data_IF_115733475986
#
_entry.id   IF_115733475986
#
_cell.length_a   1.000
_cell.length_b   1.000
_cell.length_c   1.000
_cell.angle_alpha   90.00
_cell.angle_beta   90.00
_cell.angle_gamma   90.00
#
_symmetry.space_group_name_H-M   'P 1'
#
loop_
_entity.id
_entity.type
_entity.pdbx_description
1 polymer ?
#
# COMPACT_ATOMS: atom_id res chain seq x y z
N UNK A 1 19.62 -6.65 -13.37
CA UNK A 1 18.42 -7.09 -13.31
C UNK A 1 18.11 -8.39 -13.39
N UNK A 2 17.14 -8.94 -12.44
CA UNK A 2 16.78 -10.01 -12.37
C UNK A 2 15.74 -10.16 -13.04
N UNK A 3 15.41 -11.43 -14.23
CA UNK A 3 14.37 -11.62 -14.58
C UNK A 3 13.94 -12.88 -13.80
N UNK A 4 12.54 -12.74 -12.88
CA UNK A 4 11.65 -13.64 -12.52
C UNK A 4 10.86 -14.31 -13.86
N UNK A 5 11.01 -15.88 -13.92
CA UNK A 5 10.54 -16.08 -15.53
C UNK A 5 8.93 -15.66 -15.36
N UNK A 6 8.46 -16.62 -14.38
CA UNK A 6 6.69 -17.00 -14.06
C UNK A 6 6.16 -15.68 -13.72
N UNK A 7 6.82 -15.16 -12.32
CA UNK A 7 6.12 -13.96 -11.76
C UNK A 7 6.20 -12.60 -12.69
N UNK A 8 7.26 -12.03 -13.57
CA UNK A 8 7.98 -11.25 -13.63
C UNK A 8 6.79 -10.56 -15.17
N UNK A 9 6.41 -12.03 -16.19
CA UNK A 9 5.45 -12.14 -17.57
C UNK A 9 3.66 -12.11 -16.67
N UNK A 10 3.37 -12.50 -15.91
CA UNK A 10 1.99 -12.57 -15.13
C UNK A 10 1.09 -11.25 -16.08
N UNK A 11 1.43 -9.92 -14.85
CA UNK A 11 1.26 -8.68 -15.03
C UNK A 11 1.34 -8.52 -16.58
N UNK A 12 2.30 -8.67 -17.67
CA UNK A 12 2.01 -8.00 -18.59
C UNK A 12 1.01 -8.84 -19.41
N UNK A 13 0.94 -9.99 -19.46
CA UNK A 13 -0.07 -11.16 -20.18
C UNK A 13 -1.28 -10.56 -19.73
N UNK A 14 -1.81 -10.14 -18.02
CA UNK A 14 -3.05 -9.92 -18.01
C UNK A 14 -3.16 -8.32 -18.19
N UNK A 15 -2.14 -7.45 -18.25
CA UNK A 15 -2.15 -6.38 -19.07
C UNK A 15 -2.51 -6.21 -20.31
N UNK A 16 -2.38 -7.23 -21.34
CA UNK A 16 -2.48 -7.46 -22.74
C UNK A 16 -3.90 -7.40 -22.83
N UNK A 17 -4.28 -9.15 -21.77
CA UNK A 17 -5.67 -9.57 -21.72
C UNK A 17 -6.77 -8.47 -21.56
N UNK A 18 -6.63 -7.40 -20.72
CA UNK A 18 -7.07 -6.23 -20.85
C UNK A 18 -7.51 -5.35 -21.37
N UNK A 19 -6.08 -5.24 -22.38
CA UNK A 19 -6.55 -4.68 -24.07
C UNK A 19 -7.54 -5.15 -25.30
N UNK A 20 -7.07 -6.24 -24.68
CA UNK A 20 -8.21 -7.09 -25.46
C UNK A 20 -9.86 -7.19 -25.27
N UNK A 21 -10.01 -6.66 -24.18
CA UNK A 21 -11.63 -6.48 -24.05
C UNK A 21 -11.53 -7.88 -22.73
N UNK A 22 -10.82 -8.53 -22.22
CA UNK A 22 -11.19 -9.41 -21.43
C UNK A 22 -10.46 -8.44 -20.04
N UNK A 23 -11.24 -8.79 -18.72
CA UNK A 23 -11.84 -8.17 -17.52
C UNK A 23 -10.98 -9.09 -16.64
N UNK A 24 -10.14 -9.35 -15.67
CA UNK A 24 -10.00 -9.87 -14.59
C UNK A 24 -11.02 -10.35 -13.25
N UNK A 25 -10.96 -11.33 -12.69
CA UNK A 25 -11.68 -11.87 -11.92
C UNK A 25 -13.34 -12.69 -13.08
N UNK A 26 -13.64 -12.08 -14.10
CA UNK A 26 -14.90 -12.41 -15.22
C UNK A 26 -14.61 -13.49 -16.13
N UNK A 27 -13.19 -12.88 -16.99
CA UNK A 27 -12.72 -13.69 -18.02
C UNK A 27 -11.83 -14.88 -17.53
N UNK A 28 -10.45 -13.91 -16.68
CA UNK A 28 -9.56 -14.78 -16.15
C UNK A 28 -9.54 -14.74 -14.81
N UNK A 29 -8.97 -15.72 -13.89
CA UNK A 29 -8.35 -16.02 -12.60
C UNK A 29 -7.04 -14.82 -12.08
N UNK A 30 -7.38 -13.62 -11.06
CA UNK A 30 -6.63 -13.32 -10.58
C UNK A 30 -5.62 -13.61 -9.68
N UNK A 31 -4.44 -13.60 -9.76
CA UNK A 31 -3.27 -13.75 -8.73
C UNK A 31 -3.29 -13.06 -7.77
N UNK A 32 -3.41 -11.77 -7.68
CA UNK A 32 -3.35 -10.85 -6.59
C UNK A 32 -4.44 -9.69 -6.55
N UNK A 33 -4.53 -8.52 -6.85
CA UNK A 33 -5.55 -7.19 -6.69
C UNK A 33 -5.47 -6.90 -8.48
N UNK A 34 -6.63 -6.55 -8.88
CA UNK A 34 -7.20 -6.10 -9.86
C UNK A 34 -6.77 -4.72 -10.46
N UNK A 35 -6.09 -3.95 -9.53
CA UNK A 35 -5.70 -2.55 -10.33
C UNK A 35 -4.22 -2.55 -11.02
N UNK A 36 -3.84 -3.57 -11.20
CA UNK A 36 -1.92 -3.69 -11.22
C UNK A 36 -2.29 -4.08 -13.29
N UNK A 37 -3.69 -5.22 -13.32
CA UNK A 37 -3.87 -5.39 -14.41
C UNK A 37 -4.05 -4.29 -15.34
N UNK A 38 -5.08 -3.28 -14.86
CA UNK A 38 -5.82 -2.35 -15.68
C UNK A 38 -4.53 -0.69 -16.02
N UNK A 39 -3.63 -0.96 -14.83
CA UNK A 39 -2.40 -0.05 -14.66
C UNK A 39 -1.79 -0.38 -16.08
N UNK A 40 -1.55 -1.58 -16.01
CA UNK A 40 -0.37 -2.33 -16.90
C UNK A 40 -1.34 -2.21 -18.47
N UNK A 41 -2.69 -1.84 -18.80
CA UNK A 41 -2.93 -2.35 -19.80
C UNK A 41 -3.25 -0.77 -19.98
N UNK A 42 -3.47 -0.31 -19.18
CA UNK A 42 -3.32 1.74 -19.72
C UNK A 42 -1.53 2.63 -20.35
N UNK A 43 -0.77 1.62 -19.22
CA UNK A 43 0.24 1.94 -20.07
C UNK A 43 0.69 0.91 -21.41
N UNK A 44 0.14 -0.46 -21.92
CA UNK A 44 0.56 -0.70 -23.43
C UNK A 44 -0.44 0.02 -24.36
N UNK A 45 -1.71 0.84 -24.19
CA UNK A 45 -2.11 1.63 -24.45
C UNK A 45 -1.25 2.72 -25.08
N UNK A 46 -0.90 3.38 -24.15
CA UNK A 46 -0.18 4.45 -23.97
C UNK A 46 1.60 4.76 -25.60
N UNK A 47 2.01 3.71 -24.57
CA UNK A 47 3.16 3.13 -24.99
C UNK A 47 3.94 1.95 -26.02
N UNK A 48 2.59 0.87 -26.25
CA UNK A 48 1.92 0.10 -27.12
C UNK A 48 2.88 -1.29 -26.61
N UNK A 49 2.35 -2.59 -26.87
CA UNK A 49 2.76 -3.37 -26.74
C UNK A 49 4.58 -4.05 -26.83
N UNK A 50 5.25 -4.03 -25.72
CA UNK A 50 6.54 -3.87 -25.64
C UNK A 50 7.22 -3.87 -24.29
N UNK A 51 7.94 -4.31 -23.61
CA UNK A 51 8.99 -4.15 -22.76
C UNK A 51 9.12 -2.80 -21.74
N UNK A 52 9.30 -2.35 -23.00
CA UNK A 52 9.89 -0.60 -22.34
C UNK A 52 8.46 -0.45 -21.63
N UNK A 53 7.37 -0.33 -22.37
CA UNK A 53 5.63 -0.01 -21.72
C UNK A 53 6.17 -0.73 -20.09
N UNK A 54 5.89 -2.11 -19.97
CA UNK A 54 6.27 -2.89 -18.99
C UNK A 54 7.14 -2.08 -17.78
N UNK A 55 8.38 -1.79 -18.21
CA UNK A 55 9.20 -0.89 -17.18
C UNK A 55 8.97 0.55 -16.76
N UNK A 56 8.53 1.25 -17.88
CA UNK A 56 7.53 2.34 -17.58
C UNK A 56 6.66 2.59 -16.75
N UNK A 57 6.06 1.31 -16.90
CA UNK A 57 4.85 1.50 -15.29
C UNK A 57 5.36 1.52 -14.38
N UNK A 58 6.57 0.46 -13.63
CA UNK A 58 7.21 0.75 -12.55
C UNK A 58 8.32 2.01 -12.10
N UNK A 59 8.56 1.80 -13.28
CA UNK A 59 9.54 3.55 -13.52
C UNK A 59 8.41 4.31 -12.53
N UNK A 60 7.34 4.93 -13.40
CA UNK A 60 6.52 6.25 -13.24
C UNK A 60 6.02 5.71 -11.81
N UNK A 61 5.37 4.70 -11.48
CA UNK A 61 5.17 4.26 -9.86
C UNK A 61 5.77 4.76 -8.71
N UNK A 62 7.53 4.71 -9.22
CA UNK A 62 8.35 5.13 -8.21
C UNK A 62 8.39 5.71 -7.93
N UNK A 63 8.64 7.29 -9.74
CA UNK A 63 8.41 8.55 -9.42
C UNK A 63 7.42 9.24 -9.05
N UNK A 64 5.97 8.81 -9.24
CA UNK A 64 4.72 9.33 -8.51
C UNK A 64 5.05 9.11 -6.86
N UNK A 65 5.50 8.03 -6.32
CA UNK A 65 5.13 8.04 -4.70
C UNK A 65 6.47 8.45 -4.43
N UNK A 66 7.43 8.56 -5.02
CA UNK A 66 8.71 9.92 -4.49
C UNK A 66 8.21 11.42 -4.67
N UNK A 67 7.45 11.87 -5.52
CA UNK A 67 7.15 13.35 -5.67
C UNK A 67 5.96 13.01 -5.01
N UNK A 68 5.02 12.49 -4.22
CA UNK A 68 4.08 12.27 -3.32
C UNK A 68 5.01 12.42 -1.68
N UNK A 69 5.84 11.64 -1.75
CA UNK A 69 6.85 11.54 -0.61
C UNK A 69 7.45 12.83 -0.14
N UNK A 70 8.24 13.99 -1.70
CA UNK A 70 8.65 14.92 -1.47
C UNK A 70 7.68 16.27 -0.98
N UNK A 71 6.21 16.19 -1.29
CA UNK A 71 5.28 16.86 -1.04
C UNK A 71 4.75 16.92 0.32
N UNK A 72 5.17 15.69 1.25
CA UNK A 72 4.58 14.81 2.71
C UNK A 72 5.23 15.88 3.38
N UNK A 73 6.88 15.85 3.10
CA UNK A 73 8.11 16.20 3.92
C UNK A 73 8.23 17.44 3.77
N UNK A 74 7.87 18.23 2.25
CA UNK A 74 7.38 19.99 2.85
C UNK A 74 6.38 20.73 3.50
N UNK A 75 4.85 19.49 3.53
CA UNK A 75 3.86 19.52 4.30
C UNK A 75 4.41 19.90 5.96
N UNK A 76 5.40 19.35 6.32
CA UNK A 76 5.69 18.92 8.06
C UNK A 76 7.08 19.97 8.33
N UNK A 77 7.12 20.57 7.31
CA UNK A 77 7.83 22.46 7.30
C UNK A 77 9.48 21.94 7.55
N UNK A 78 10.43 20.85 7.03
CA UNK A 78 11.41 20.93 6.87
C UNK A 78 11.98 21.29 5.92
N UNK A 79 13.05 21.75 5.99
CA UNK A 79 14.03 21.89 5.02
C UNK A 79 13.86 21.53 3.33
N UNK A 80 14.04 22.07 2.54
CA UNK A 80 13.43 22.19 0.93
C UNK A 80 14.49 21.01 0.28
N UNK A 81 15.90 21.05 0.41
CA UNK A 81 17.01 20.99 0.21
C UNK A 81 16.84 19.06 0.70
N UNK A 82 16.84 19.09 2.17
CA UNK A 82 16.92 18.11 2.94
C UNK A 82 15.31 16.98 2.27
N UNK A 83 14.46 17.36 2.16
CA UNK A 83 13.39 16.69 1.56
C UNK A 83 13.69 16.45 -0.22
N UNK A 84 14.18 16.93 -0.74
CA UNK A 84 14.56 16.72 -1.80
C UNK A 84 15.70 15.71 -1.90
N UNK A 85 16.76 15.68 -1.44
CA UNK A 85 17.67 14.64 -0.64
C UNK A 85 17.15 13.19 -0.53
N UNK A 86 16.36 13.38 0.54
CA UNK A 86 15.33 12.33 1.36
C UNK A 86 14.54 12.12 -0.36
N UNK A 87 13.83 11.86 -0.66
CA UNK A 87 13.11 12.08 -1.85
C UNK A 87 13.72 11.00 -3.11
N UNK A 88 14.74 11.38 -3.29
CA UNK A 88 15.26 10.88 -4.17
C UNK A 88 16.09 9.35 -3.48
N UNK A 89 16.78 9.67 -2.27
CA UNK A 89 17.06 8.29 -1.37
C UNK A 89 15.95 6.96 -1.53
N UNK A 90 14.68 7.95 -0.92
CA UNK A 90 13.68 6.95 -1.43
C UNK A 90 13.57 6.25 -2.50
N UNK A 91 13.08 6.77 -4.07
CA UNK A 91 13.08 6.59 -5.17
C UNK A 91 14.14 5.61 -5.27
N UNK A 92 15.45 5.49 -4.85
CA UNK A 92 16.15 4.63 -5.24
C UNK A 92 15.64 3.41 -4.22
N UNK A 93 15.78 3.65 -2.89
CA UNK A 93 15.26 2.51 -2.45
C UNK A 93 13.90 1.54 -2.86
N UNK A 94 12.80 2.05 -3.34
CA UNK A 94 11.54 1.93 -3.70
C UNK A 94 11.48 1.21 -4.84
N UNK A 95 11.98 1.45 -5.87
CA UNK A 95 12.68 0.92 -6.79
C UNK A 95 12.60 -0.91 -6.98
N UNK A 96 11.69 -1.29 -7.67
CA UNK A 96 11.60 -2.71 -7.22
C UNK A 96 12.95 -3.35 -8.19
N UNK A 97 13.71 -4.66 -7.61
CA UNK A 97 14.74 -5.05 -8.27
C UNK A 97 14.61 -5.86 -9.13
N UNK A 98 13.53 -6.27 -9.62
CA UNK A 98 13.22 -6.50 -11.46
C UNK A 98 12.68 -5.76 -12.30
N UNK A 99 12.76 -4.47 -11.72
CA UNK A 99 12.45 -3.16 -12.98
C UNK A 99 11.38 -3.61 -13.10
N UNK A 100 10.14 -4.09 -13.17
CA UNK A 100 9.05 -4.73 -13.61
C UNK A 100 7.88 -4.20 -12.69
N UNK A 101 6.90 -3.39 -13.12
CA UNK A 101 5.46 -3.83 -11.79
C UNK A 101 4.99 -5.00 -11.22
N UNK A 102 5.04 -5.19 -9.87
CA UNK A 102 4.67 -6.08 -9.21
C UNK A 102 3.68 -5.58 -8.33
N UNK A 103 3.00 -6.92 -7.70
CA UNK A 103 1.86 -6.40 -6.93
C UNK A 103 1.88 -6.34 -5.57
N UNK A 104 3.09 -6.62 -4.45
CA UNK A 104 3.89 -6.19 -3.77
C UNK A 104 4.04 -4.72 -4.00
N UNK A 105 4.69 -4.07 -4.67
CA UNK A 105 5.39 -2.71 -4.96
C UNK A 105 4.21 -1.72 -5.09
N UNK A 106 3.30 -2.24 -5.64
CA UNK A 106 1.50 -0.89 -5.66
C UNK A 106 1.41 -1.14 -4.37
N UNK A 107 1.15 -2.02 -3.61
CA UNK A 107 0.27 -2.06 -2.08
C UNK A 107 1.15 -2.00 -1.31
N UNK A 108 2.39 -1.96 -1.08
CA UNK A 108 3.79 -1.07 -0.27
C UNK A 108 3.27 0.75 -0.52
N UNK A 109 3.68 0.87 -2.28
CA UNK A 109 3.66 2.51 -2.48
C UNK A 109 1.61 2.97 -2.27
N UNK A 110 1.03 2.88 -2.30
CA UNK A 110 -0.51 2.77 -2.16
C UNK A 110 -0.70 3.04 -0.24
N UNK A 111 -0.21 1.80 0.01
CA UNK A 111 -0.76 1.59 1.23
C UNK A 111 0.43 3.23 1.87
N UNK A 112 1.47 3.31 1.70
CA UNK A 112 2.18 4.28 2.43
C UNK A 112 1.87 5.60 2.32
N UNK A 113 1.21 5.97 0.72
CA UNK A 113 0.64 6.68 0.58
C UNK A 113 -0.99 7.19 1.54
N UNK A 114 -0.98 6.05 1.45
CA UNK A 114 -2.73 6.04 2.12
C UNK A 114 -2.07 6.45 4.09
N UNK A 115 -0.76 6.02 4.91
CA UNK A 115 -0.36 6.24 5.59
C UNK A 115 -0.21 8.10 6.04
N UNK A 116 0.38 8.34 4.72
CA UNK A 116 1.05 9.71 4.84
C UNK A 116 0.15 10.76 4.84
N UNK A 117 -1.55 10.09 3.91
CA UNK A 117 -2.47 11.09 3.83
C UNK A 117 -3.02 11.04 5.42
N UNK A 118 -3.49 10.30 6.28
CA UNK A 118 -4.12 9.46 7.04
C UNK A 118 -3.09 10.49 8.52
N UNK A 119 -1.45 10.70 7.98
CA UNK A 119 -0.80 11.75 8.99
C UNK A 119 -1.45 13.22 8.43
N UNK A 120 -1.55 13.48 7.24
CA UNK A 120 -1.93 15.10 6.77
C UNK A 120 -3.02 15.04 7.81
N UNK A 121 -4.31 14.30 7.50
CA UNK A 121 -5.56 13.83 8.14
C UNK A 121 -5.89 14.85 9.22
N UNK A 122 -4.79 14.12 10.45
CA UNK A 122 -4.90 14.02 11.65
C UNK A 122 -3.76 15.28 11.84
N UNK A 123 -2.68 15.71 11.20
CA UNK A 123 -2.02 16.78 11.63
C UNK A 123 -2.12 18.14 11.19
N UNK A 124 -2.96 18.32 9.69
CA UNK A 124 -3.43 19.72 9.28
C UNK A 124 -4.89 19.76 9.89
N UNK A 125 -5.79 18.79 9.96
CA UNK A 125 -7.11 18.62 10.46
C UNK A 125 -8.06 19.19 9.23
N UNK A 126 -7.63 18.33 8.01
CA UNK A 126 -8.27 18.94 7.06
C UNK A 126 -9.21 18.06 6.22
N UNK A 127 -10.28 18.15 6.26
CA UNK A 127 -11.58 17.30 5.44
C UNK A 127 -11.11 16.78 4.57
N UNK A 128 -10.29 17.69 3.23
CA UNK A 128 -9.98 17.15 2.16
C UNK A 128 -9.19 15.78 2.31
N UNK A 129 -8.75 15.59 3.45
CA UNK A 129 -7.23 14.14 3.21
C UNK A 129 -8.32 12.79 4.07
N UNK A 130 -9.13 13.52 4.83
CA UNK A 130 -10.18 12.30 5.01
C UNK A 130 -11.13 12.05 4.39
N UNK A 131 -11.11 12.79 2.91
CA UNK A 131 -12.05 11.84 1.85
C UNK A 131 -11.84 11.19 0.71
N UNK A 132 -10.11 12.11 0.98
CA UNK A 132 -9.02 10.88 -0.20
C UNK A 132 -9.17 9.91 0.38
N UNK A 133 -8.62 9.56 1.77
CA UNK A 133 -7.87 8.20 2.75
C UNK A 133 -8.49 6.86 2.40
N UNK A 134 -9.71 6.90 2.43
CA UNK A 134 -10.56 5.52 2.02
C UNK A 134 -10.81 5.10 0.15
N UNK A 135 -10.78 6.19 -0.60
CA UNK A 135 -10.22 5.99 -1.76
C UNK A 135 -8.56 5.30 -1.95
N UNK A 136 -7.59 5.74 -1.18
CA UNK A 136 -6.53 5.83 -1.32
C UNK A 136 -6.32 3.81 -0.68
N UNK A 137 -7.02 4.01 0.62
CA UNK A 137 -7.10 2.49 0.88
C UNK A 137 -7.70 1.38 0.26
N UNK A 138 -8.71 1.82 -0.62
CA UNK A 138 -9.61 0.71 -1.79
C UNK A 138 -8.69 0.36 -2.49
N UNK A 139 -7.67 1.25 -3.34
CA UNK A 139 -7.14 0.80 -4.34
C UNK A 139 -5.34 0.37 -4.02
N UNK A 140 -4.66 0.15 -2.54
CA UNK A 140 -3.97 -0.50 -2.21
C UNK A 140 -4.62 -1.91 -2.22
N UNK A 141 -6.02 -2.15 -1.26
CA UNK A 141 -6.41 -3.28 -1.47
C UNK A 141 -6.71 -3.60 -2.69
N UNK A 142 -6.91 -3.22 -3.60
CA UNK A 142 -7.50 -4.10 -5.21
C UNK A 142 -5.83 -4.23 -5.83
N UNK A 143 -5.11 -3.43 -5.42
CA UNK A 143 -3.12 -4.19 -5.51
C UNK A 143 -3.07 -5.14 -5.07
N UNK A 144 -3.24 -5.61 -3.97
CA UNK A 144 -3.24 -7.15 -3.31
C UNK A 144 -3.80 -6.80 -2.36
N UNK A 145 -4.49 -7.61 -1.60
CA UNK A 145 -4.86 -7.78 -0.20
C UNK A 145 -4.02 -7.76 0.63
N UNK A 146 -2.69 -8.86 0.87
CA UNK A 146 -1.78 -8.57 1.89
C UNK A 146 -0.59 -8.08 1.40
N UNK A 147 0.00 -6.82 1.78
CA UNK A 147 -0.02 -6.64 3.37
C UNK A 147 -1.09 -5.41 3.13
N UNK A 148 -1.69 -4.62 2.19
CA UNK A 148 -2.74 -3.69 2.06
C UNK A 148 -3.80 -3.80 3.31
N UNK A 149 -4.17 -5.27 3.27
CA UNK A 149 -5.77 -5.21 4.21
C UNK A 149 -5.02 -5.02 5.80
N UNK A 150 -3.92 -5.41 5.92
CA UNK A 150 -3.64 -5.10 7.83
C UNK A 150 -3.49 -3.67 7.55
N UNK A 151 -2.73 -3.45 6.75
CA UNK A 151 -2.23 -1.13 6.84
C UNK A 151 -3.70 -1.14 7.11
N UNK A 152 -4.63 -1.11 6.30
CA UNK A 152 -5.81 -0.20 6.28
C UNK A 152 -6.63 -1.06 7.55
N UNK A 153 -7.17 -1.76 8.02
CA UNK A 153 -7.07 -2.53 9.31
C UNK A 153 -6.29 -1.41 10.17
N UNK A 154 -4.99 -1.45 10.61
CA UNK A 154 -4.38 -0.06 11.69
C UNK A 154 -4.98 1.13 11.07
N UNK A 155 -4.94 1.62 9.58
CA UNK A 155 -5.50 3.17 9.91
C UNK A 155 -6.76 3.06 10.11
N UNK A 156 -7.69 2.04 9.99
CA UNK A 156 -9.27 2.45 10.27
C UNK A 156 -9.41 1.86 11.54
N UNK A 157 -8.76 1.37 12.77
CA UNK A 157 -8.35 1.68 14.25
C UNK A 157 -7.96 2.76 14.87
N UNK A 158 -6.63 3.16 14.14
CA UNK A 158 -6.44 4.64 14.58
C UNK A 158 -7.47 5.91 14.70
N UNK A 159 -8.10 5.38 13.01
CA UNK A 159 -9.15 6.60 12.40
C UNK A 159 -10.31 6.56 14.05
N UNK A 160 -10.79 5.56 14.35
CA UNK A 160 -11.80 5.00 14.92
C UNK A 160 -11.31 5.69 16.46
N UNK A 161 -9.88 5.44 16.55
CA UNK A 161 -9.61 5.99 18.19
C UNK A 161 -9.54 7.43 17.54
N UNK A 162 -9.55 8.09 17.04
CA UNK A 162 -9.14 9.37 16.74
C UNK A 162 -10.27 10.43 16.79
N UNK A 163 -11.78 9.66 16.50
CA UNK A 163 -13.24 10.13 16.05
C UNK A 163 -13.57 10.31 16.97
N UNK A 164 -13.61 9.25 18.08
CA UNK A 164 -13.97 8.94 19.47
C UNK A 164 -13.24 10.23 20.56
N UNK A 165 -12.25 10.51 19.88
CA UNK A 165 -11.58 11.74 20.78
C UNK A 165 -11.49 13.06 20.72
N UNK A 166 -11.75 13.07 19.46
CA UNK A 166 -12.03 14.34 18.58
C UNK A 166 -12.80 15.19 17.74
N UNK A 167 -12.93 15.38 16.58
CA UNK A 167 -13.94 16.32 16.34
C UNK A 167 -14.51 15.39 15.17
N UNK A 168 -16.00 15.52 15.47
CA UNK A 168 -17.03 14.56 14.92
C UNK A 168 -17.03 14.80 13.30
N UNK A 169 -16.99 16.21 12.93
CA UNK A 169 -16.73 16.75 11.23
C UNK A 169 -16.29 15.78 10.64
N UNK A 170 -14.67 15.58 11.02
CA UNK A 170 -14.22 14.47 9.94
C UNK A 170 -14.45 12.84 10.28
N UNK A 171 -15.43 12.76 11.08
CA UNK A 171 -16.43 11.11 10.71
C UNK A 171 -16.93 11.37 9.47
N UNK A 172 -17.77 12.68 9.20
CA UNK A 172 -18.78 13.18 8.30
C UNK A 172 -17.63 12.89 6.81
N UNK A 173 -17.06 13.35 6.55
CA UNK A 173 -15.58 13.79 5.46
C UNK A 173 -15.16 11.80 4.93
N UNK A 174 -15.08 11.28 6.24
CA UNK A 174 -14.43 9.62 5.73
C UNK A 174 -15.08 8.78 5.51
N UNK A 175 -16.61 9.26 5.77
CA UNK A 175 -17.73 8.81 5.46
C UNK A 175 -18.10 8.80 3.87
N UNK A 176 -17.71 10.19 3.41
CA UNK A 176 -18.37 10.51 2.81
C UNK A 176 -17.53 9.68 1.59
N UNK A 177 -15.80 9.64 1.85
CA UNK A 177 -15.16 9.49 0.74
C UNK A 177 -15.21 7.73 0.80
N UNK A 178 -15.57 6.79 1.70
CA UNK A 178 -16.24 5.70 1.91
C UNK A 178 -17.26 5.17 1.37
N UNK A 179 -17.96 6.19 1.35
CA UNK A 179 -19.15 5.82 -0.03
C UNK A 179 -18.45 6.20 -1.42
N UNK A 180 -17.80 7.02 -1.81
CA UNK A 180 -17.13 7.66 -2.96
C UNK A 180 -16.52 5.68 -3.29
N UNK A 181 -15.53 4.92 -2.38
CA UNK A 181 -15.09 4.30 -2.63
C UNK A 181 -16.02 3.15 -3.11
N UNK A 182 -16.79 3.01 -2.43
CA UNK A 182 -18.05 1.81 -2.66
C UNK A 182 -18.92 2.35 -4.17
N UNK A 183 -18.81 3.26 -4.36
CA UNK A 183 -19.33 3.71 -5.70
C UNK A 183 -18.41 3.17 -6.67
N UNK A 184 -16.98 3.50 -6.62
CA UNK A 184 -16.20 2.93 -7.54
C UNK A 184 -16.09 1.15 -7.79
N UNK A 185 -16.40 1.07 -6.61
CA UNK A 185 -16.79 -0.88 -6.41
C UNK A 185 -18.19 -1.25 -7.56
N UNK A 186 -18.95 -0.28 -6.95
CA UNK A 186 -20.49 -0.82 -7.77
C UNK A 186 -20.26 -0.31 -9.27
N UNK A 187 -19.21 0.69 -9.40
CA UNK A 187 -19.36 1.20 -10.89
C UNK A 187 -18.73 0.08 -11.73
N UNK A 188 -17.34 -0.50 -10.92
CA UNK A 188 -16.72 -1.72 -11.65
C UNK A 188 -17.47 -2.71 -11.75
N UNK A 189 -18.33 -3.11 -10.77
CA UNK A 189 -18.87 -5.01 -11.13
C UNK A 189 -20.15 -4.38 -11.91
N UNK A 190 -20.59 -3.28 -11.95
CA UNK A 190 -21.87 -2.98 -12.98
C UNK A 190 -21.73 -2.59 -14.24
N UNK A 191 -20.76 -2.10 -14.54
CA UNK A 191 -20.39 -1.69 -16.12
C UNK A 191 -19.30 -3.15 -16.84
N UNK A 192 -18.61 -3.30 -15.95
CA UNK A 192 -18.15 -5.27 -16.65
C UNK A 192 -18.90 -6.50 -15.96
N UNK A 193 -19.97 -6.04 -15.44
CA UNK A 193 -20.55 -7.09 -15.29
C UNK A 193 -19.91 -8.23 -14.53
N UNK A 194 -19.44 -7.95 -13.50
CA UNK A 194 -18.42 -8.92 -12.57
C UNK A 194 -19.19 -9.52 -11.49
N UNK A 195 -19.40 -10.65 -11.41
CA UNK A 195 -20.12 -11.38 -10.75
C UNK A 195 -19.44 -10.85 -8.83
N UNK A 196 -20.49 -10.39 -8.12
CA UNK A 196 -19.73 -10.43 -6.80
C UNK A 196 -19.60 -11.61 -5.95
N UNK A 197 -19.81 -12.38 -6.41
CA UNK A 197 -19.35 -14.17 -5.29
C UNK A 197 -18.23 -14.45 -6.29
N UNK A 198 -17.77 -14.39 -7.56
CA UNK A 198 -16.51 -14.23 -8.10
C UNK A 198 -15.93 -13.23 -7.77
N UNK A 199 -15.77 -12.29 -7.27
CA UNK A 199 -15.15 -11.51 -6.67
C UNK A 199 -14.44 -11.89 -4.92
N UNK A 200 -15.48 -11.93 -4.49
CA UNK A 200 -15.53 -11.85 -3.06
C UNK A 200 -14.66 -13.81 -2.73
N UNK A 201 -14.58 -14.53 -3.91
CA UNK A 201 -13.96 -15.81 -3.91
C UNK A 201 -12.80 -16.00 -4.31
N UNK A 202 -12.32 -15.00 -5.37
CA UNK A 202 -10.62 -14.87 -5.71
C UNK A 202 -9.98 -13.72 -4.77
N UNK A 203 -11.03 -12.75 -4.63
CA UNK A 203 -9.74 -11.16 -3.97
C UNK A 203 -10.16 -11.14 -2.20
N UNK A 204 -10.57 -12.42 -1.60
CA UNK A 204 -11.29 -12.72 -0.14
C UNK A 204 -10.83 -14.07 0.26
N UNK A 205 -11.56 -14.90 -0.40
CA UNK A 205 -11.42 -16.43 0.36
C UNK A 205 -9.97 -17.09 -0.27
N UNK A 206 -10.01 -16.90 -1.35
CA UNK A 206 -8.86 -17.49 -1.78
C UNK A 206 -7.51 -17.36 -1.03
N UNK A 207 -6.99 -15.89 -0.96
CA UNK A 207 -5.66 -15.46 -0.08
C UNK A 207 -5.82 -16.32 1.09
N UNK A 208 -7.00 -16.18 1.59
CA UNK A 208 -7.31 -16.65 2.98
C UNK A 208 -7.16 -18.43 2.94
N UNK A 209 -7.28 -19.10 2.05
CA UNK A 209 -7.41 -20.10 2.27
C UNK A 209 -5.45 -20.86 2.14
N UNK A 210 -4.80 -20.01 1.16
CA UNK A 210 -3.17 -20.14 0.66
C UNK A 210 -2.87 -19.34 1.89
N UNK A 211 -3.17 -18.61 3.01
CA UNK A 211 -2.31 -18.36 4.09
C UNK A 211 -2.88 -18.97 5.04
N UNK A 212 -3.95 -20.18 4.94
CA UNK A 212 -3.92 -21.01 5.75
C UNK A 212 -3.00 -22.36 5.71
N UNK A 213 -3.23 -22.69 4.80
CA UNK A 213 -2.00 -23.63 4.11
C UNK A 213 -0.64 -23.75 4.33
N UNK A 214 -0.44 -22.18 4.20
CA UNK A 214 0.73 -21.95 4.45
C UNK A 214 1.30 -21.59 5.62
N UNK A 215 0.28 -21.57 7.03
CA UNK A 215 0.23 -21.47 8.61
C UNK A 215 -0.07 -22.78 9.02
N UNK A 216 -0.30 -23.89 8.47
CA UNK A 216 -0.56 -25.37 8.56
C UNK A 216 0.62 -26.31 8.24
N UNK A 217 1.01 -25.99 7.36
CA UNK A 217 2.40 -26.52 7.00
C UNK A 217 1.48 -28.16 6.25
N UNK A 218 0.54 -27.33 5.30
CA UNK A 218 0.40 -28.55 4.25
C UNK A 218 1.37 -28.83 3.46
N UNK A 219 1.97 -30.28 3.31
CA UNK A 219 3.18 -30.68 2.87
C UNK A 219 3.25 -30.54 1.47
N UNK A 220 1.75 -30.65 0.50
CA UNK A 220 1.65 -30.20 -0.99
C UNK A 220 2.27 -28.45 -1.04
N UNK A 221 1.79 -27.80 0.02
CA UNK A 221 1.99 -26.64 -0.75
C UNK A 221 3.33 -25.65 0.15
N UNK A 222 4.14 -25.76 -0.66
CA UNK A 222 5.89 -25.27 -1.23
C UNK A 222 6.43 -25.94 0.37
N UNK A 223 7.37 -26.64 0.37
CA UNK A 223 8.14 -27.05 1.34
C UNK A 223 8.75 -26.88 2.25
N UNK A 224 8.89 -25.02 1.64
CA UNK A 224 9.52 -23.63 2.65
C UNK A 224 8.75 -23.21 3.42
N UNK A 225 7.70 -23.33 4.08
CA UNK A 225 6.57 -22.69 4.34
C UNK A 225 5.74 -23.37 5.66
N UNK A 226 7.38 -23.84 6.82
CA UNK A 226 7.11 -23.92 7.50
C UNK A 226 6.89 -22.09 8.46
N UNK A 227 5.84 -21.07 8.44
CA UNK A 227 5.41 -19.96 8.84
C UNK A 227 5.92 -20.18 10.50
N UNK A 228 5.33 -21.65 11.19
CA UNK A 228 5.38 -21.52 12.58
C UNK A 228 7.24 -21.66 13.01
N UNK A 229 8.25 -22.28 12.22
CA UNK A 229 9.39 -22.89 12.51
C UNK A 229 9.82 -20.85 12.50
N UNK A 230 9.16 -20.59 11.45
CA UNK A 230 10.25 -18.82 10.91
C UNK A 230 9.29 -17.97 12.05
N UNK A 231 7.76 -18.05 12.59
CA UNK A 231 7.65 -16.95 13.81
C UNK A 231 8.16 -17.45 14.59
N UNK A 232 9.45 -18.44 15.40
CA UNK A 232 10.03 -18.53 16.25
C UNK A 232 11.00 -17.58 16.36
N UNK A 233 11.24 -16.80 17.95
CA UNK A 233 12.17 -15.88 18.13
C UNK A 233 13.04 -15.97 17.65
N UNK A 234 13.78 -16.74 17.73
CA UNK A 234 15.02 -17.07 16.46
C UNK A 234 15.02 -16.74 15.21
N UNK A 235 13.87 -17.56 14.42
CA UNK A 235 13.78 -17.31 13.10
C UNK A 235 13.58 -15.90 12.61
N UNK A 236 12.28 -15.49 13.31
CA UNK A 236 12.08 -14.11 13.14
C UNK A 236 13.61 -13.01 13.43
N UNK A 237 13.78 -13.04 14.63
CA UNK A 237 15.23 -12.32 14.84
C UNK A 237 16.51 -12.68 13.79
N UNK A 238 16.69 -13.89 13.38
CA UNK A 238 17.71 -13.79 12.15
C UNK A 238 17.18 -13.26 10.92
N UNK A 239 16.03 -13.49 10.48
CA UNK A 239 15.28 -13.03 9.44
C UNK A 239 15.46 -11.44 9.46
N UNK A 240 15.04 -10.97 10.77
CA UNK A 240 14.90 -8.91 10.72
C UNK A 240 15.65 -8.70 11.38
N UNK A 241 16.82 -9.34 11.99
CA UNK A 241 17.80 -8.57 12.91
C UNK A 241 18.16 -7.17 12.93
N UNK A 242 18.75 -6.90 11.15
CA UNK A 242 18.65 -5.49 11.15
C UNK A 242 17.71 -4.20 11.21
N UNK A 243 16.43 -4.82 10.75
CA UNK A 243 15.10 -3.93 10.38
C UNK A 243 14.67 -3.93 12.53
N UNK A 244 14.87 -4.96 13.24
CA UNK A 244 14.34 -5.02 14.19
C UNK A 244 15.88 -4.40 15.30
N UNK A 245 16.74 -3.99 14.90
CA UNK A 245 18.09 -3.37 15.89
C UNK A 245 17.46 -1.43 15.17
N UNK A 246 17.46 -1.68 14.04
CA UNK A 246 16.83 -0.22 13.03
C UNK A 246 15.55 0.83 14.26
N UNK A 247 14.79 -0.13 14.09
CA UNK A 247 13.67 0.35 15.42
C UNK A 247 13.57 0.55 16.79
N UNK A 248 14.76 -0.34 17.33
CA UNK A 248 15.16 -0.19 18.53
C UNK A 248 15.90 1.57 18.95
N UNK A 249 16.63 1.12 17.96
CA UNK A 249 17.50 2.39 18.15
C UNK A 249 16.92 3.53 17.46
N UNK A 250 16.05 3.51 16.76
CA UNK A 250 15.07 4.82 16.36
C UNK A 250 14.28 5.06 17.51
N UNK A 251 13.52 4.01 18.34
CA UNK A 251 12.72 4.11 19.57
C UNK A 251 13.78 4.94 20.56
N UNK A 252 14.53 4.36 20.79
CA UNK A 252 15.71 4.97 21.80
C UNK A 252 15.94 6.23 21.78
N UNK A 253 16.89 6.70 20.68
CA UNK A 253 16.61 7.79 19.83
C UNK A 253 15.63 8.62 20.24
N UNK A 254 14.20 8.69 20.04
CA UNK A 254 13.35 9.42 19.70
C UNK A 254 12.68 9.96 21.36
N UNK A 255 13.13 8.46 22.40
CA UNK A 255 13.08 8.41 23.69
C UNK A 255 13.86 9.70 24.48
N UNK A 256 15.02 9.60 24.07
CA UNK A 256 15.92 10.61 24.28
C UNK A 256 15.90 12.03 23.56
N UNK A 257 15.54 12.32 22.48
CA UNK A 257 14.71 13.57 22.07
C UNK A 257 13.99 13.69 22.76
N UNK A 258 12.73 13.50 23.13
CA UNK A 258 11.71 13.68 24.12
C UNK A 258 11.83 14.07 25.50
N UNK A 259 12.92 12.93 25.82
CA UNK A 259 13.19 13.49 27.18
C UNK A 259 13.90 15.06 27.27
N UNK A 260 15.04 15.26 26.41
CA UNK A 260 15.49 16.51 26.67
C UNK A 260 15.35 17.57 26.27
N UNK A 261 13.90 17.32 25.48
CA UNK A 261 12.90 18.60 25.21
C UNK A 261 11.13 19.16 25.93
N UNK A 262 11.55 17.99 27.15
CA UNK A 262 10.31 17.84 27.81
C UNK A 262 9.34 19.08 27.85
N UNK A 263 10.00 20.05 28.09
CA UNK A 263 9.65 21.59 28.44
C UNK A 263 8.86 22.15 27.20
N UNK A 264 10.25 22.29 25.99
CA UNK A 264 9.57 22.50 24.66
C UNK A 264 8.11 22.20 24.23
N UNK A 265 8.02 20.43 24.40
CA UNK A 265 6.81 19.62 24.09
C UNK A 265 5.88 20.00 24.79
N UNK A 266 5.48 20.45 26.16
CA UNK A 266 4.49 21.15 27.00
C UNK A 266 3.93 22.54 27.01
N UNK A 267 4.99 23.40 26.60
CA UNK A 267 4.55 24.62 25.85
C UNK A 267 4.06 24.59 24.86
N UNK A 268 4.56 24.12 23.31
CA UNK A 268 3.61 23.42 22.31
C UNK A 268 2.15 23.10 22.86
N UNK A 269 1.84 22.31 23.58
CA UNK A 269 0.62 22.03 24.23
C UNK A 269 -0.36 22.66 25.03
N UNK A 270 0.40 23.52 25.37
CA UNK A 270 -0.83 25.04 26.26
C UNK A 270 -1.19 25.66 25.71
N UNK A 271 -0.31 26.23 24.12
CA UNK A 271 -0.51 27.59 23.37
C UNK A 271 -1.50 26.68 22.13
N UNK A 272 -1.53 25.34 22.34
CA UNK A 272 -2.65 24.78 21.37
C UNK A 272 -4.20 24.72 21.90
N UNK A 273 -4.15 24.99 23.03
CA UNK A 273 -5.63 24.57 23.94
C UNK A 273 -6.04 26.33 24.11
#
# INVERSE_FOLDING_TARGET
>A
IGLYPIDTFSFFDSGYLVTQGYHPIKDFWVISGVLIDYLQALFFIIFGYNWNAYIYHSSIMNVLISVFFFFFLNNLRNNIYSNFFLSISFATLCYPVAGTPFPYQHAYIISLISIMIFYLAVYKEDQKYWIILPIFMLFSFLSMQLPSGLINFLILSFTSIHFLKFKKIFLYSFLLGSLISILILLFYFLFLKINIKDFFTQIVLFPLTIGEGRILGDENAYESANLFKKLTFRGTFGHFKFIIIFIFANLIATIFYLRKNKDHFFEKKVLLN
#
